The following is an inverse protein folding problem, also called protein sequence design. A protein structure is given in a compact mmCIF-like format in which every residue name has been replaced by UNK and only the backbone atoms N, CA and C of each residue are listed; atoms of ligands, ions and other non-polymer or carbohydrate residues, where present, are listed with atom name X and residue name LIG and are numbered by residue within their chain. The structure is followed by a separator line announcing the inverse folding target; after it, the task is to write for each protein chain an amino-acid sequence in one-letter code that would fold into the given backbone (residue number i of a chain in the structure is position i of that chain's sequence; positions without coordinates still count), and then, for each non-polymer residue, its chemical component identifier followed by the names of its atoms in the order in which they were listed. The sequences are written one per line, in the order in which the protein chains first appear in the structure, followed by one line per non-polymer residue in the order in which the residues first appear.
data_IF_230208465216
#
_entry.id   IF_230208465216
#
_cell.length_a   1.000
_cell.length_b   1.000
_cell.length_c   1.000
_cell.angle_alpha   90.00
_cell.angle_beta   90.00
_cell.angle_gamma   90.00
#
_symmetry.space_group_name_H-M   'P 1'
#
loop_
_entity.id
_entity.type
_entity.pdbx_description
1 polymer ?
#
# COMPACT_ATOMS: atom_id res chain seq x y z
N UNK A 1 -27.51 49.46 25.86
CA UNK A 1 -26.32 50.50 26.49
C UNK A 1 -26.49 51.69 25.77
N UNK A 2 -26.36 52.22 27.28
CA UNK A 2 -26.44 53.85 27.12
C UNK A 2 -25.41 54.72 26.22
N UNK A 3 -25.09 54.69 25.60
CA UNK A 3 -24.12 55.66 24.55
C UNK A 3 -23.71 57.20 25.72
N UNK A 4 -23.14 57.13 26.60
CA UNK A 4 -22.24 58.37 27.31
C UNK A 4 -21.13 58.32 26.01
N UNK A 5 -21.89 59.76 25.53
CA UNK A 5 -20.35 60.03 24.48
C UNK A 5 -19.67 60.68 25.93
N UNK A 6 -18.41 59.91 25.73
CA UNK A 6 -17.58 60.46 26.62
C UNK A 6 -17.01 62.35 25.95
N UNK A 7 -16.54 63.17 26.54
CA UNK A 7 -16.00 64.33 26.07
C UNK A 7 -17.05 65.22 25.77
N UNK A 8 -18.31 65.61 26.10
CA UNK A 8 -19.45 66.45 25.82
C UNK A 8 -19.31 67.75 26.91
N UNK A 9 -18.47 67.34 28.01
CA UNK A 9 -18.84 68.26 28.92
C UNK A 9 -17.52 68.79 29.09
N UNK A 10 -16.10 68.48 28.88
CA UNK A 10 -15.00 69.06 28.59
C UNK A 10 -14.62 69.78 27.38
N UNK A 11 -15.25 69.04 26.21
CA UNK A 11 -14.52 69.65 24.71
C UNK A 11 -13.11 68.46 24.35
N UNK A 12 -13.04 67.42 25.28
CA UNK A 12 -11.96 66.92 24.79
C UNK A 12 -12.21 65.61 24.16
N UNK A 13 -11.26 65.37 23.26
CA UNK A 13 -11.64 63.81 22.72
C UNK A 13 -11.10 62.42 23.25
N UNK A 14 -11.63 62.03 24.32
CA UNK A 14 -11.98 60.86 25.58
C UNK A 14 -11.92 59.62 25.09
N UNK A 15 -12.53 59.80 23.62
CA UNK A 15 -12.82 58.44 23.08
C UNK A 15 -11.25 57.80 22.53
N UNK A 16 -10.93 58.84 22.02
CA UNK A 16 -9.55 58.11 20.97
C UNK A 16 -8.52 58.43 22.27
N UNK A 17 -8.82 58.59 23.66
CA UNK A 17 -7.83 58.32 24.41
C UNK A 17 -7.77 57.23 24.94
N UNK A 18 -8.94 56.64 25.11
CA UNK A 18 -9.36 54.98 25.62
C UNK A 18 -8.87 54.56 24.83
N UNK A 19 -9.56 54.41 23.39
CA UNK A 19 -8.70 53.63 22.52
C UNK A 19 -7.14 53.57 22.66
N UNK A 20 -6.60 54.38 22.43
CA UNK A 20 -5.28 54.50 22.24
C UNK A 20 -4.13 54.04 23.70
N UNK A 21 -5.07 53.68 25.18
CA UNK A 21 -4.70 52.95 25.82
C UNK A 21 -4.86 51.67 25.82
N UNK A 22 -5.85 51.35 25.56
CA UNK A 22 -6.42 49.62 25.63
C UNK A 22 -5.38 49.05 23.98
N UNK A 23 -5.46 50.01 23.07
CA UNK A 23 -4.45 49.26 22.27
C UNK A 23 -2.87 49.40 22.48
N UNK A 24 -2.32 50.29 23.87
CA UNK A 24 -1.46 50.14 23.99
C UNK A 24 -0.91 49.30 24.99
N UNK A 25 -2.41 48.98 26.04
CA UNK A 25 -2.08 47.61 26.62
C UNK A 25 -2.60 46.26 26.12
N UNK A 26 -3.16 46.48 24.41
CA UNK A 26 -3.35 44.94 23.79
C UNK A 26 -1.80 44.64 22.92
N UNK A 27 -1.55 45.30 22.20
CA UNK A 27 -0.48 45.24 21.40
C UNK A 27 0.69 44.14 21.24
N UNK A 28 1.67 44.50 23.00
CA UNK A 28 2.26 43.98 23.27
C UNK A 28 1.64 41.97 23.31
N UNK A 29 1.03 41.59 24.57
CA UNK A 29 0.35 40.86 24.21
C UNK A 29 -0.17 40.35 23.26
N UNK A 30 -0.96 40.44 22.23
CA UNK A 30 -1.17 39.92 21.11
C UNK A 30 -0.03 39.77 20.35
N UNK A 31 1.00 40.41 20.01
CA UNK A 31 2.19 40.41 19.20
C UNK A 31 2.82 38.59 19.74
N UNK A 32 2.76 39.00 21.34
CA UNK A 32 3.59 37.92 21.71
C UNK A 32 2.72 36.22 21.58
N UNK A 33 1.27 36.21 21.11
CA UNK A 33 0.17 35.24 21.08
C UNK A 33 0.79 35.06 19.54
N UNK A 34 0.68 35.74 18.74
CA UNK A 34 0.82 35.36 17.57
C UNK A 34 2.12 34.74 17.06
N UNK A 35 3.30 35.21 17.61
CA UNK A 35 4.47 34.59 17.29
C UNK A 35 4.69 33.04 18.21
N UNK A 36 3.68 32.95 18.95
CA UNK A 36 3.72 31.93 20.03
C UNK A 36 3.15 30.63 19.04
N UNK A 37 1.49 31.10 18.67
CA UNK A 37 0.66 30.64 17.54
C UNK A 37 1.83 30.15 16.37
N UNK A 38 2.19 31.13 15.57
CA UNK A 38 3.10 30.93 14.13
C UNK A 38 4.09 29.83 14.22
N UNK A 39 4.46 30.07 16.10
CA UNK A 39 5.55 29.34 15.78
C UNK A 39 5.31 27.83 15.99
N UNK A 40 4.17 27.55 16.83
CA UNK A 40 3.52 26.51 17.19
C UNK A 40 2.39 25.77 15.81
N UNK A 41 2.54 26.17 15.04
CA UNK A 41 1.82 25.95 14.13
C UNK A 41 2.62 25.54 12.58
N UNK A 42 3.93 26.31 12.67
CA UNK A 42 5.12 26.16 11.69
C UNK A 42 5.59 24.76 12.62
N UNK A 43 5.68 24.57 13.88
CA UNK A 43 6.32 23.06 14.26
C UNK A 43 5.32 22.06 13.81
N UNK A 44 4.06 22.15 13.85
CA UNK A 44 3.18 20.94 13.75
C UNK A 44 3.13 20.46 12.24
N UNK A 45 3.21 21.88 11.18
CA UNK A 45 3.53 21.65 9.73
C UNK A 45 4.35 21.05 9.84
N UNK A 46 6.27 21.67 10.42
CA UNK A 46 7.27 20.83 10.04
C UNK A 46 6.79 19.06 10.40
N UNK A 47 6.16 18.75 11.86
CA UNK A 47 6.32 17.79 12.02
C UNK A 47 5.14 16.54 11.05
N UNK A 48 4.55 17.49 10.67
CA UNK A 48 3.92 16.94 9.60
C UNK A 48 4.39 16.07 8.56
N UNK A 49 5.38 17.17 7.81
CA UNK A 49 5.94 16.91 6.98
C UNK A 49 7.29 15.62 7.15
N UNK A 50 7.85 16.24 8.15
CA UNK A 50 8.80 15.21 8.58
C UNK A 50 7.96 13.35 8.85
N UNK A 51 6.73 13.19 9.60
CA UNK A 51 5.65 12.01 9.16
C UNK A 51 5.60 11.25 7.86
N UNK A 52 5.17 12.82 6.84
CA UNK A 52 5.14 12.20 5.45
C UNK A 52 6.69 11.22 4.99
N UNK A 53 7.79 12.49 5.26
CA UNK A 53 9.16 11.72 4.73
C UNK A 53 9.19 10.67 5.34
N UNK A 54 8.68 10.02 6.51
CA UNK A 54 9.46 8.75 7.24
C UNK A 54 8.49 7.94 6.51
N UNK A 55 7.18 8.08 6.44
CA UNK A 55 6.17 7.20 5.82
C UNK A 55 6.44 6.95 4.80
N UNK A 56 7.14 7.82 3.33
CA UNK A 56 7.64 7.46 2.01
C UNK A 56 8.81 6.83 1.98
N UNK A 57 9.62 6.88 3.07
CA UNK A 57 10.73 6.01 3.53
C UNK A 57 10.52 4.33 3.56
N UNK A 58 9.75 4.75 4.59
CA UNK A 58 9.51 3.32 5.25
C UNK A 58 8.57 2.33 3.96
N UNK A 59 7.37 2.71 3.25
CA UNK A 59 7.04 2.14 2.13
C UNK A 59 8.08 1.89 0.95
N UNK A 60 9.17 2.50 0.91
CA UNK A 60 10.32 2.37 -0.28
C UNK A 60 11.39 1.19 0.83
N UNK A 61 11.62 1.10 1.79
CA UNK A 61 12.31 -0.09 2.76
C UNK A 61 11.81 -1.28 2.51
N UNK A 62 10.21 -1.25 2.72
CA UNK A 62 9.44 -2.50 2.86
C UNK A 62 9.53 -3.44 1.50
N UNK A 63 10.15 -2.65 0.76
CA UNK A 63 10.22 -3.56 -0.87
C UNK A 63 11.20 -4.54 -0.24
N UNK A 64 12.10 -4.43 0.40
CA UNK A 64 13.52 -4.95 0.62
C UNK A 64 12.75 -6.18 2.00
N UNK A 65 12.06 -6.24 2.46
CA UNK A 65 11.56 -6.49 3.63
C UNK A 65 11.06 -8.63 3.43
N UNK A 66 11.12 -8.42 1.70
CA UNK A 66 11.12 -9.99 1.25
C UNK A 66 12.36 -10.56 0.50
N UNK A 67 13.14 -11.57 0.73
CA UNK A 67 14.36 -11.99 -0.22
C UNK A 67 13.62 -12.43 -1.45
N UNK A 68 12.64 -12.93 -1.47
CA UNK A 68 11.83 -13.60 -3.00
C UNK A 68 12.45 -12.53 -3.56
N UNK A 69 11.80 -10.80 -3.07
CA UNK A 69 11.48 -9.93 -4.50
C UNK A 69 13.41 -9.97 -4.72
N UNK A 70 14.22 -10.06 -3.99
CA UNK A 70 15.62 -9.66 -4.91
C UNK A 70 15.84 -11.21 -5.73
N UNK A 71 15.54 -11.87 -5.50
CA UNK A 71 15.51 -13.32 -6.72
C UNK A 71 14.53 -13.50 -8.34
N UNK A 72 14.48 -12.44 -8.41
CA UNK A 72 13.33 -12.08 -8.94
C UNK A 72 14.06 -12.97 -10.93
N UNK A 73 13.33 -13.59 -11.59
CA UNK A 73 14.06 -14.55 -12.33
C UNK A 73 13.82 -14.37 -13.84
N UNK A 74 14.30 -13.59 -14.93
CA UNK A 74 13.31 -13.78 -16.31
C UNK A 74 13.92 -14.67 -16.83
N UNK A 75 12.58 -15.20 -17.02
CA UNK A 75 12.16 -16.71 -18.07
C UNK A 75 11.54 -16.18 -19.63
N UNK A 76 12.72 -16.76 -20.76
CA UNK A 76 12.27 -16.52 -21.80
C UNK A 76 12.06 -17.39 -22.36
N UNK A 77 10.72 -17.62 -22.51
CA UNK A 77 10.03 -18.74 -23.78
C UNK A 77 10.13 -18.81 -25.24
N UNK A 78 10.85 -19.80 -26.09
CA UNK A 78 10.74 -19.31 -26.84
C UNK A 78 9.47 -19.19 -28.51
N UNK A 79 8.06 -19.94 -27.90
CA UNK A 79 6.95 -19.62 -28.45
C UNK A 79 5.67 -19.83 -27.43
N UNK A 80 4.82 -19.78 -28.32
CA UNK A 80 3.24 -19.74 -27.35
C UNK A 80 2.83 -21.35 -26.79
N UNK A 81 3.63 -22.46 -27.10
CA UNK A 81 3.20 -23.17 -26.92
C UNK A 81 3.33 -23.81 -25.63
N UNK A 82 3.94 -23.21 -24.29
CA UNK A 82 4.04 -22.85 -23.00
C UNK A 82 4.07 -21.81 -22.58
N UNK A 83 3.33 -21.93 -21.56
CA UNK A 83 4.01 -20.90 -19.99
C UNK A 83 4.48 -21.29 -18.85
N UNK A 84 5.54 -20.13 -18.20
CA UNK A 84 6.54 -20.92 -17.82
C UNK A 84 6.34 -19.75 -16.65
N UNK A 85 5.88 -20.14 -15.10
CA UNK A 85 6.22 -19.67 -14.20
C UNK A 85 7.57 -20.00 -12.58
N UNK A 86 8.03 -19.69 -12.35
CA UNK A 86 8.87 -20.20 -11.00
C UNK A 86 8.76 -19.53 -9.71
N UNK A 87 9.06 -19.72 -8.97
CA UNK A 87 9.11 -19.61 -6.85
C UNK A 87 10.27 -18.45 -7.05
N UNK A 88 11.22 -18.15 -7.89
CA UNK A 88 12.48 -17.53 -7.73
C UNK A 88 14.08 -17.85 -7.40
N UNK A 89 13.69 -19.18 -7.30
CA UNK A 89 14.97 -20.05 -6.37
C UNK A 89 15.41 -21.54 -7.71
N UNK A 90 14.56 -21.25 -8.62
CA UNK A 90 14.57 -22.39 -10.26
C UNK A 90 16.37 -22.23 -10.64
N UNK A 91 17.05 -23.06 -10.76
CA UNK A 91 18.86 -23.16 -11.42
C UNK A 91 18.45 -22.25 -12.76
N UNK A 92 19.57 -21.65 -12.66
CA UNK A 92 20.15 -20.42 -14.16
C UNK A 92 20.39 -21.85 -15.18
N UNK A 93 19.67 -21.77 -16.15
CA UNK A 93 19.39 -22.90 -17.33
C UNK A 93 18.79 -22.36 -18.61
N UNK A 94 19.06 -23.45 -19.41
CA UNK A 94 18.16 -23.42 -21.05
C UNK A 94 18.01 -24.72 -20.78
N UNK A 95 16.59 -25.12 -21.32
CA UNK A 95 15.97 -26.36 -21.97
C UNK A 95 15.09 -26.09 -22.79
N UNK A 96 14.83 -27.49 -23.36
CA UNK A 96 14.04 -27.50 -24.58
C UNK A 96 12.92 -28.08 -24.16
N UNK A 97 11.43 -27.58 -24.32
CA UNK A 97 10.27 -28.16 -23.94
C UNK A 97 9.42 -28.43 -25.19
N UNK A 98 8.95 -29.91 -25.51
CA UNK A 98 8.37 -29.96 -26.31
C UNK A 98 6.92 -30.83 -25.75
N UNK A 99 5.98 -29.98 -26.29
CA UNK A 99 4.54 -30.35 -25.69
C UNK A 99 4.13 -31.36 -26.68
N UNK A 100 3.82 -32.71 -26.24
CA UNK A 100 3.38 -34.16 -27.07
C UNK A 100 1.95 -34.02 -27.08
N UNK A 101 1.44 -33.84 -26.06
CA UNK A 101 -0.01 -33.90 -25.52
C UNK A 101 -0.63 -33.13 -24.81
N UNK A 102 -2.10 -32.56 -25.02
CA UNK A 102 -2.45 -31.47 -23.95
C UNK A 102 -3.73 -32.92 -23.25
N UNK A 103 -3.73 -32.23 -21.67
CA UNK A 103 -4.47 -33.45 -21.02
C UNK A 103 -6.41 -32.73 -21.75
N UNK A 104 -6.98 -33.35 -21.60
CA UNK A 104 -8.48 -33.50 -22.49
C UNK A 104 -9.29 -33.75 -21.12
N UNK A 105 -10.26 -33.62 -21.21
CA UNK A 105 -11.50 -34.52 -20.40
C UNK A 105 -12.54 -35.05 -20.96
N UNK A 106 -13.08 -36.18 -20.73
CA UNK A 106 -13.87 -37.09 -21.07
C UNK A 106 -15.73 -36.03 -21.42
N UNK A 107 -15.62 -36.38 -23.22
CA UNK A 107 -17.03 -35.84 -23.52
C UNK A 107 -17.80 -37.01 -23.81
N UNK A 108 -18.92 -37.04 -23.07
CA UNK A 108 -20.17 -38.55 -23.94
C UNK A 108 -21.31 -37.99 -24.14
N UNK A 109 -21.66 -38.35 -25.50
CA UNK A 109 -22.86 -37.94 -26.17
C UNK A 109 -24.05 -39.31 -26.12
N UNK A 110 -25.20 -38.59 -25.62
CA UNK A 110 -26.58 -39.41 -25.83
C UNK A 110 -26.59 -39.73 -27.39
N UNK A 111 -27.52 -41.12 -27.94
CA UNK A 111 -28.35 -40.80 -28.40
C UNK A 111 -29.53 -40.24 -29.08
N UNK A 112 -29.45 -39.48 -30.31
CA UNK A 112 -30.66 -38.13 -30.73
C UNK A 112 -32.00 -39.14 -29.80
N UNK A 113 -32.85 -37.98 -29.37
CA UNK A 113 -34.01 -38.01 -28.82
C UNK A 113 -34.92 -37.28 -30.24
N UNK A 114 -36.14 -37.25 -30.13
CA UNK A 114 -37.40 -36.28 -30.70
C UNK A 114 -36.83 -35.10 -30.80
N UNK A 115 -37.29 -34.22 -29.52
CA UNK A 115 -36.79 -32.82 -28.91
C UNK A 115 -36.45 -32.76 -27.59
N UNK A 116 -35.92 -31.56 -27.12
CA UNK A 116 -35.71 -31.24 -26.08
C UNK A 116 -36.86 -31.36 -24.79
N UNK A 117 -38.43 -31.72 -25.51
CA UNK A 117 -39.33 -32.02 -24.61
C UNK A 117 -39.56 -33.20 -24.39
N UNK A 118 -38.74 -34.28 -24.65
CA UNK A 118 -38.75 -35.92 -24.64
C UNK A 118 -38.54 -36.05 -23.53
N UNK A 119 -39.59 -36.96 -22.65
CA UNK A 119 -39.53 -37.78 -21.66
C UNK A 119 -38.85 -39.19 -21.94
N UNK A 120 -37.86 -39.42 -20.49
CA UNK A 120 -37.01 -40.62 -20.91
C UNK A 120 -37.37 -41.51 -19.42
N UNK A 121 -38.50 -41.32 -19.08
CA UNK A 121 -39.11 -42.17 -17.76
C UNK A 121 -38.07 -42.24 -16.38
N UNK A 122 -37.93 -42.90 -15.62
CA UNK A 122 -37.65 -42.85 -14.12
C UNK A 122 -36.70 -43.36 -13.41
N UNK A 123 -36.18 -43.17 -12.51
CA UNK A 123 -34.64 -43.86 -12.39
C UNK A 123 -33.62 -42.56 -11.40
N UNK A 124 -32.32 -43.24 -11.61
CA UNK A 124 -31.31 -42.54 -11.09
C UNK A 124 -30.20 -42.66 -11.76
N UNK A 125 -29.18 -41.81 -12.48
CA UNK A 125 -28.43 -41.66 -12.87
C UNK A 125 -27.38 -41.44 -11.89
N UNK A 126 -25.82 -42.24 -12.42
CA UNK A 126 -24.79 -42.21 -11.62
C UNK A 126 -23.45 -41.72 -12.69
N UNK A 127 -23.22 -40.36 -11.98
CA UNK A 127 -21.84 -39.94 -12.87
C UNK A 127 -20.35 -40.43 -12.08
N UNK A 128 -19.38 -40.59 -12.20
CA UNK A 128 -18.14 -41.07 -11.47
C UNK A 128 -17.11 -40.76 -12.48
N UNK A 129 -16.23 -39.96 -11.74
CA UNK A 129 -14.49 -39.71 -12.51
C UNK A 129 -13.85 -40.05 -11.01
N UNK A 130 -12.84 -40.79 -12.02
CA UNK A 130 -11.84 -41.15 -10.48
C UNK A 130 -12.46 -41.53 -9.28
N UNK A 131 -12.17 -40.97 -8.28
CA UNK A 131 -12.58 -40.97 -6.98
C UNK A 131 -13.88 -40.35 -6.86
N UNK A 132 -14.40 -39.73 -7.25
CA UNK A 132 -15.70 -38.82 -7.55
C UNK A 132 -17.10 -39.57 -8.08
N UNK A 133 -18.04 -39.42 -7.26
CA UNK A 133 -18.84 -39.52 -7.61
C UNK A 133 -20.19 -38.66 -7.41
N UNK A 134 -21.73 -38.72 -8.15
CA UNK A 134 -22.95 -38.16 -7.80
C UNK A 134 -23.49 -39.04 -8.47
N UNK A 135 -25.32 -39.00 -8.04
CA UNK A 135 -26.58 -39.52 -8.68
C UNK A 135 -27.41 -37.95 -8.94
N UNK A 136 -28.25 -38.32 -9.87
CA UNK A 136 -29.31 -37.75 -10.28
C UNK A 136 -30.40 -38.52 -10.35
N UNK A 137 -31.62 -38.29 -9.40
CA UNK A 137 -32.72 -38.67 -9.74
C UNK A 137 -33.73 -38.13 -11.02
N UNK A 138 -34.37 -38.92 -11.68
CA UNK A 138 -34.72 -38.65 -13.31
C UNK A 138 -36.61 -38.90 -12.22
N UNK A 139 -36.97 -38.04 -12.89
CA UNK A 139 -38.76 -38.25 -12.39
C UNK A 139 -39.35 -38.55 -13.74
N UNK A 140 -40.56 -39.48 -13.86
CA UNK A 140 -41.14 -39.77 -14.94
C UNK A 140 -41.49 -38.20 -15.98
N UNK A 141 -42.13 -36.99 -15.12
CA UNK A 141 -42.62 -36.23 -15.87
C UNK A 141 -41.36 -35.28 -16.27
N UNK A 142 -39.59 -35.47 -16.02
CA UNK A 142 -38.94 -34.41 -16.38
C UNK A 142 -38.43 -34.85 -18.18
N UNK A 143 -38.24 -33.90 -18.73
CA UNK A 143 -37.67 -33.62 -19.77
C UNK A 143 -36.37 -34.11 -20.09
N UNK A 144 -35.61 -33.55 -21.62
CA UNK A 144 -33.94 -33.38 -21.53
C UNK A 144 -34.12 -32.11 -20.87
N UNK A 145 -34.71 -30.82 -20.94
CA UNK A 145 -34.51 -29.66 -20.09
C UNK A 145 -34.06 -29.81 -18.56
N UNK A 146 -35.45 -30.74 -18.34
CA UNK A 146 -35.37 -30.39 -17.13
C UNK A 146 -33.64 -31.48 -16.46
N UNK A 147 -33.63 -32.53 -16.93
CA UNK A 147 -32.31 -33.62 -16.47
C UNK A 147 -31.19 -32.82 -16.89
N UNK A 148 -30.88 -31.87 -18.19
CA UNK A 148 -29.31 -31.20 -18.04
C UNK A 148 -29.64 -30.08 -16.84
N UNK A 149 -30.73 -29.37 -16.59
CA UNK A 149 -30.61 -28.58 -15.29
C UNK A 149 -30.57 -28.90 -13.90
N UNK A 150 -31.15 -30.37 -13.98
CA UNK A 150 -30.72 -31.13 -12.73
C UNK A 150 -29.26 -31.54 -12.59
N UNK A 151 -29.00 -32.40 -13.61
CA UNK A 151 -27.70 -32.19 -13.87
C UNK A 151 -26.17 -31.02 -13.49
N UNK A 152 -26.86 -30.19 -13.80
CA UNK A 152 -26.12 -29.02 -13.55
C UNK A 152 -26.24 -28.38 -12.27
N UNK A 153 -27.02 -28.43 -11.73
CA UNK A 153 -27.37 -28.05 -10.26
C UNK A 153 -27.39 -29.03 -9.17
N UNK A 154 -26.90 -30.35 -9.32
CA UNK A 154 -26.44 -30.95 -8.53
C UNK A 154 -25.30 -30.95 -7.15
N UNK A 155 -25.37 -30.95 -5.84
CA UNK A 155 -24.95 -30.42 -5.39
C UNK A 155 -23.36 -31.46 -4.65
N UNK A 156 -23.68 -32.31 -5.17
CA UNK A 156 -22.45 -33.39 -5.52
C UNK A 156 -21.77 -33.22 -6.60
N UNK A 157 -22.11 -32.29 -7.88
CA UNK A 157 -21.84 -32.32 -9.01
C UNK A 157 -19.87 -31.91 -9.47
N UNK A 158 -18.92 -32.73 -9.56
CA UNK A 158 -17.72 -32.53 -9.40
C UNK A 158 -16.84 -31.68 -10.59
N UNK A 159 -17.65 -31.61 -11.50
CA UNK A 159 -17.55 -30.39 -12.67
C UNK A 159 -17.85 -30.77 -14.14
N UNK A 160 -19.15 -31.95 -14.01
CA UNK A 160 -20.13 -32.48 -15.61
C UNK A 160 -20.56 -31.44 -15.85
N UNK A 161 -20.76 -30.47 -16.71
CA UNK A 161 -21.76 -29.93 -17.68
C UNK A 161 -22.51 -30.70 -18.61
N UNK A 162 -23.50 -30.78 -18.11
CA UNK A 162 -24.60 -31.58 -19.79
C UNK A 162 -25.15 -29.86 -20.23
N UNK A 163 -25.31 -29.98 -21.75
CA UNK A 163 -25.95 -29.14 -22.24
C UNK A 163 -26.59 -30.42 -23.79
N UNK A 164 -27.48 -29.46 -23.97
CA UNK A 164 -28.68 -30.07 -25.35
C UNK A 164 -28.36 -29.32 -26.50
N UNK A 165 -27.66 -29.73 -27.50
CA UNK A 165 -27.66 -29.93 -28.64
C UNK A 165 -28.60 -30.28 -29.60
N UNK A 166 -29.03 -29.52 -30.76
CA UNK A 166 -30.11 -29.62 -31.63
C UNK A 166 -29.66 -30.05 -32.77
N UNK A 167 -29.31 -31.46 -33.55
CA UNK A 167 -28.98 -31.72 -34.96
C UNK A 167 -29.77 -31.68 -36.01
N UNK A 168 -29.80 -32.12 -37.06
CA UNK A 168 -31.13 -32.33 -37.85
C UNK A 168 -31.45 -33.46 -37.71
N UNK A 169 -30.86 -34.36 -36.94
CA UNK A 169 -31.13 -35.97 -36.49
C UNK A 169 -32.36 -36.07 -35.33
N UNK A 170 -32.40 -34.78 -34.90
CA UNK A 170 -32.88 -34.76 -33.09
C UNK A 170 -32.12 -33.71 -32.45
N UNK A 171 -32.36 -33.77 -30.92
CA UNK A 171 -31.35 -33.52 -29.79
C UNK A 171 -31.23 -34.66 -28.90
N UNK A 172 -29.74 -34.33 -28.62
CA UNK A 172 -29.00 -35.12 -27.71
C UNK A 172 -28.60 -34.60 -26.34
N UNK A 173 -28.30 -35.12 -25.65
CA UNK A 173 -27.24 -34.48 -24.55
C UNK A 173 -25.97 -34.97 -24.50
N UNK A 174 -25.21 -33.50 -24.15
CA UNK A 174 -23.76 -34.17 -24.12
C UNK A 174 -23.31 -33.68 -22.67
N UNK A 175 -22.65 -34.24 -22.46
CA UNK A 175 -21.52 -34.67 -20.90
C UNK A 175 -20.53 -34.28 -21.01
N UNK A 176 -19.99 -33.26 -20.45
CA UNK A 176 -18.63 -32.53 -20.78
C UNK A 176 -17.91 -32.78 -19.34
N UNK A 177 -17.07 -33.39 -18.88
CA UNK A 177 -16.28 -33.09 -17.52
C UNK A 177 -15.74 -32.26 -17.86
N UNK A 178 -15.04 -31.30 -16.33
CA UNK A 178 -13.90 -30.41 -15.93
C UNK A 178 -12.85 -31.37 -15.91
N UNK A 179 -12.96 -32.27 -14.93
CA UNK A 179 -11.83 -32.79 -15.04
C UNK A 179 -11.16 -34.37 -16.27
N UNK A 180 -9.59 -33.46 -16.12
CA UNK A 180 -8.79 -33.49 -17.27
C UNK A 180 -7.73 -34.98 -16.74
N UNK A 181 -7.14 -35.82 -17.44
CA UNK A 181 -6.48 -37.25 -16.96
C UNK A 181 -6.90 -38.19 -17.51
N UNK A 182 -6.22 -39.20 -17.88
CA UNK A 182 -6.62 -40.76 -17.88
C UNK A 182 -7.78 -41.37 -16.61
N UNK A 183 -7.29 -41.02 -15.45
CA UNK A 183 -7.61 -41.22 -14.19
C UNK A 183 -9.13 -41.08 -14.07
N UNK A 184 -9.31 -39.38 -14.57
CA UNK A 184 -10.83 -39.30 -14.51
C UNK A 184 -11.59 -39.65 -15.88
N UNK A 185 -11.98 -40.66 -16.26
CA UNK A 185 -12.15 -40.55 -17.21
C UNK A 185 -14.01 -40.84 -17.08
N UNK A 186 -14.83 -40.31 -17.32
CA UNK A 186 -16.37 -40.05 -17.40
C UNK A 186 -16.77 -40.98 -17.51
N UNK A 187 -17.71 -42.13 -16.51
CA UNK A 187 -18.63 -42.60 -16.69
C UNK A 187 -19.98 -42.20 -16.50
N UNK A 188 -20.63 -42.73 -17.30
CA UNK A 188 -22.38 -42.57 -16.88
C UNK A 188 -23.10 -43.55 -16.72
N UNK A 189 -23.51 -43.81 -15.79
CA UNK A 189 -24.04 -45.34 -15.61
C UNK A 189 -26.08 -45.40 -14.69
N UNK A 190 -26.80 -46.42 -14.92
CA UNK A 190 -28.10 -46.70 -14.89
C UNK A 190 -28.12 -47.89 -14.25
N UNK A 191 -29.06 -48.39 -12.80
CA UNK A 191 -29.79 -49.79 -12.87
C UNK A 191 -31.07 -49.27 -13.45
N UNK A 192 -31.55 -48.52 -14.16
CA UNK A 192 -32.74 -48.07 -14.45
C UNK A 192 -33.19 -48.28 -16.02
N UNK A 193 -33.11 -49.53 -17.02
CA UNK A 193 -33.52 -49.59 -18.19
C UNK A 193 -33.97 -48.81 -18.86
N UNK A 194 -34.95 -47.74 -18.42
CA UNK A 194 -35.60 -46.47 -19.49
C UNK A 194 -35.04 -45.47 -19.50
N UNK A 195 -33.29 -45.48 -18.59
CA UNK A 195 -32.23 -44.37 -18.86
C UNK A 195 -31.63 -45.18 -19.80
N UNK A 196 -31.22 -46.29 -20.42
CA UNK A 196 -29.85 -46.71 -20.80
C UNK A 196 -29.17 -45.65 -22.01
N UNK A 197 -30.71 -45.29 -22.84
CA UNK A 197 -30.23 -43.68 -23.74
C UNK A 197 -29.67 -42.92 -23.06
N UNK A 198 -29.86 -42.10 -21.73
CA UNK A 198 -28.93 -41.67 -21.49
C UNK A 198 -27.52 -41.88 -20.55
N UNK A 199 -27.34 -43.07 -20.45
CA UNK A 199 -25.79 -43.70 -19.96
C UNK A 199 -25.25 -45.18 -20.76
N UNK A 200 -26.16 -45.89 -20.66
CA UNK A 200 -25.07 -47.41 -21.44
C UNK A 200 -25.45 -47.13 -23.16
N UNK A 201 -26.01 -46.75 -23.48
CA UNK A 201 -26.18 -46.18 -24.82
C UNK A 201 -25.60 -44.99 -25.37
N UNK A 202 -24.67 -44.48 -24.36
CA UNK A 202 -23.89 -42.88 -24.67
C UNK A 202 -22.62 -43.78 -25.14
N UNK A 203 -22.61 -42.21 -26.42
CA UNK A 203 -21.18 -42.69 -26.85
C UNK A 203 -19.78 -41.98 -26.35
N UNK A 204 -19.23 -42.38 -25.58
CA UNK A 204 -17.26 -41.37 -25.80
C UNK A 204 -16.89 -40.61 -27.07
N UNK A 205 -17.43 -39.29 -27.16
CA UNK A 205 -16.75 -38.79 -28.38
C UNK A 205 -15.69 -38.17 -28.37
N UNK A 206 -14.77 -37.75 -26.72
CA UNK A 206 -13.41 -37.54 -26.68
C UNK A 206 -13.16 -38.16 -25.30
N UNK A 207 -12.24 -39.35 -24.97
CA UNK A 207 -11.61 -40.08 -24.29
C UNK A 207 -10.64 -38.75 -23.29
N UNK A 208 -10.87 -39.09 -21.82
CA UNK A 208 -9.77 -38.33 -21.24
C UNK A 208 -8.32 -39.10 -21.57
N UNK A 209 -7.38 -37.58 -21.89
CA UNK A 209 -6.17 -38.02 -21.84
C UNK A 209 -5.42 -37.01 -20.61
N UNK A 210 -4.12 -37.94 -20.67
CA UNK A 210 -2.75 -37.42 -19.54
C UNK A 210 -2.07 -36.38 -20.70
N UNK A 211 -1.62 -34.79 -20.69
CA UNK A 211 -1.02 -34.24 -20.59
C UNK A 211 0.34 -34.85 -21.11
N UNK A 212 1.46 -34.58 -22.06
CA UNK A 212 3.13 -35.19 -22.31
C UNK A 212 3.83 -34.35 -22.77
N UNK A 213 4.31 -33.64 -21.58
CA UNK A 213 6.15 -32.91 -22.60
C UNK A 213 7.07 -33.67 -22.29
N UNK A 214 8.25 -33.44 -22.92
CA UNK A 214 9.47 -33.65 -23.14
C UNK A 214 10.25 -32.71 -22.63
N UNK A 215 11.36 -33.01 -22.32
CA UNK A 215 12.14 -32.06 -21.74
C UNK A 215 13.78 -32.52 -22.26
N UNK A 216 14.94 -31.71 -22.79
CA UNK A 216 15.78 -31.82 -23.37
C UNK A 216 15.65 -32.58 -24.96
N UNK A 217 15.35 -33.77 -25.07
CA UNK A 217 14.33 -34.20 -25.87
C UNK A 217 15.10 -35.73 -25.32
N UNK A 218 15.35 -36.87 -25.83
CA UNK A 218 15.75 -38.25 -25.91
C UNK A 218 14.93 -39.12 -24.66
N UNK A 219 13.43 -38.45 -24.15
CA UNK A 219 12.59 -39.55 -24.16
C UNK A 219 12.49 -39.27 -22.88
N UNK A 220 12.63 -38.13 -22.08
CA UNK A 220 12.52 -37.61 -20.86
C UNK A 220 10.97 -37.09 -20.76
N UNK A 221 9.72 -38.02 -20.95
CA UNK A 221 8.56 -37.88 -21.39
C UNK A 221 7.80 -37.51 -19.61
N UNK A 222 7.44 -36.39 -19.61
CA UNK A 222 6.54 -36.45 -18.11
C UNK A 222 4.99 -36.23 -18.34
N UNK A 223 4.31 -36.54 -18.00
CA UNK A 223 3.01 -37.08 -17.41
C UNK A 223 2.26 -36.18 -16.27
N UNK A 224 1.14 -35.57 -17.06
CA UNK A 224 0.22 -34.72 -15.66
C UNK A 224 -0.91 -35.07 -16.08
N UNK A 225 -2.07 -35.10 -15.33
CA UNK A 225 -3.43 -35.46 -15.41
C UNK A 225 -4.12 -33.77 -15.73
N UNK A 226 -3.06 -32.88 -15.75
CA UNK A 226 -3.63 -31.64 -16.29
C UNK A 226 -2.77 -31.39 -17.06
N UNK A 227 -2.52 -29.73 -17.96
CA UNK A 227 -1.98 -29.03 -19.06
C UNK A 227 -0.66 -28.32 -17.71
N UNK A 228 -1.02 -28.55 -16.38
CA UNK A 228 -0.28 -27.91 -15.55
C UNK A 228 0.92 -29.00 -15.33
N UNK A 229 2.45 -28.46 -15.16
CA UNK A 229 3.41 -29.93 -14.90
C UNK A 229 4.68 -28.85 -13.75
N UNK A 230 4.19 -29.11 -12.44
CA UNK A 230 4.47 -28.85 -11.09
C UNK A 230 5.59 -29.67 -11.26
N UNK A 231 7.38 -28.91 -10.85
CA UNK A 231 8.41 -29.00 -10.08
C UNK A 231 9.26 -30.46 -11.35
N UNK A 232 8.80 -29.98 -12.70
CA UNK A 232 9.01 -30.89 -13.45
C UNK A 232 10.99 -30.51 -13.93
N UNK A 233 10.70 -29.37 -14.11
CA UNK A 233 12.14 -28.69 -13.67
C UNK A 233 12.07 -28.02 -12.33
N UNK A 234 12.89 -28.40 -11.54
CA UNK A 234 12.73 -27.91 -9.55
C UNK A 234 12.49 -26.22 -9.97
N UNK A 235 11.81 -26.08 -8.70
CA UNK A 235 11.22 -24.70 -8.45
C UNK A 235 10.04 -23.86 -10.16
N UNK A 236 10.03 -24.25 -10.96
CA UNK A 236 9.26 -24.39 -12.47
C UNK A 236 8.47 -24.85 -12.39
N UNK A 237 7.43 -24.28 -12.97
CA UNK A 237 6.03 -24.53 -13.14
C UNK A 237 5.39 -24.37 -14.73
N UNK A 238 6.08 -25.25 -15.43
CA UNK A 238 4.85 -25.30 -17.04
C UNK A 238 3.54 -25.85 -17.40
N UNK A 239 2.91 -24.97 -17.63
CA UNK A 239 1.52 -25.02 -18.30
C UNK A 239 2.05 -24.92 -20.24
N UNK A 240 1.23 -26.20 -20.51
CA UNK A 240 1.08 -26.39 -21.64
C UNK A 240 -0.02 -25.60 -22.31
N UNK A 241 0.33 -25.04 -23.77
CA UNK A 241 -1.24 -24.32 -24.31
C UNK A 241 -1.41 -25.09 -25.39
N UNK A 242 -0.27 -25.60 -25.99
CA UNK A 242 -0.78 -26.20 -27.45
C UNK A 242 0.71 -27.15 -27.97
N UNK A 243 -0.22 -28.62 -28.41
CA UNK A 243 1.07 -29.23 -28.48
C UNK A 243 2.33 -28.76 -29.85
N UNK A 244 3.42 -29.22 -29.69
CA UNK A 244 4.81 -28.57 -30.69
C UNK A 244 4.52 -29.19 -31.94
N UNK A 245 3.83 -28.90 -32.72
CA UNK A 245 4.33 -28.95 -34.36
C UNK A 245 5.61 -28.59 -35.06
N UNK A 246 6.15 -27.37 -34.63
CA UNK A 246 7.09 -26.59 -34.86
C UNK A 246 8.90 -27.16 -34.75
N UNK A 247 8.54 -27.91 -33.59
CA UNK A 247 10.19 -27.80 -32.48
C UNK A 247 9.81 -27.83 -31.18
N UNK A 248 10.55 -28.08 -30.72
CA UNK A 248 10.40 -27.77 -29.11
C UNK A 248 10.84 -26.31 -28.29
N UNK A 249 10.12 -25.71 -27.68
CA UNK A 249 10.02 -24.79 -26.97
C UNK A 249 11.22 -24.37 -25.95
N UNK A 250 11.94 -23.29 -26.66
CA UNK A 250 13.34 -22.78 -26.03
C UNK A 250 13.08 -22.10 -24.58
N UNK A 251 13.18 -22.79 -23.05
CA UNK A 251 13.12 -21.80 -22.14
C UNK A 251 14.39 -21.70 -21.21
N UNK A 252 14.74 -20.28 -21.43
CA UNK A 252 15.90 -19.54 -20.87
C UNK A 252 15.57 -19.00 -19.24
N UNK A 253 16.28 -19.75 -18.10
CA UNK A 253 16.05 -19.13 -16.73
C UNK A 253 17.46 -18.39 -16.74
N UNK A 254 17.28 -17.51 -16.12
CA UNK A 254 18.24 -16.49 -15.55
C UNK A 254 17.95 -15.64 -14.12
N UNK A 255 18.68 -15.38 -13.48
CA UNK A 255 18.53 -14.36 -12.38
C UNK A 255 18.45 -12.96 -12.86
N UNK A 256 17.20 -12.19 -12.60
CA UNK A 256 17.15 -10.63 -12.89
C UNK A 256 18.15 -9.86 -11.66
N UNK A 257 19.29 -10.02 -12.15
CA UNK A 257 20.20 -9.22 -10.91
C UNK A 257 19.54 -7.78 -10.85
N UNK A 258 19.59 -6.78 -12.38
CA UNK A 258 19.41 -5.73 -12.11
C UNK A 258 17.90 -5.36 -10.89
N UNK A 259 17.40 -6.52 -10.96
CA UNK A 259 16.16 -5.94 -9.90
C UNK A 259 16.91 -5.65 -8.34
N UNK A 260 18.13 -6.41 -7.96
CA UNK A 260 18.71 -6.63 -6.70
C UNK A 260 19.44 -4.89 -6.78
N UNK A 261 20.45 -4.49 -7.79
CA UNK A 261 20.67 -3.22 -8.13
C UNK A 261 19.84 -2.09 -8.03
N UNK A 262 18.43 -2.15 -8.58
CA UNK A 262 17.38 -1.16 -8.52
C UNK A 262 16.89 -0.82 -7.25
N UNK A 263 16.77 -1.76 -6.67
CA UNK A 263 15.75 -2.36 -5.06
C UNK A 263 16.88 -1.23 -3.85
N UNK A 264 18.47 -1.54 -4.51
CA UNK A 264 18.92 -0.75 -3.43
C UNK A 264 19.67 0.66 -3.61
N UNK A 265 19.20 0.72 -5.09
CA UNK A 265 19.22 2.15 -5.76
C UNK A 265 18.20 3.13 -4.91
N UNK A 266 16.83 2.19 -5.01
CA UNK A 266 16.13 3.34 -4.42
C UNK A 266 16.12 3.44 -3.51
N UNK A 267 16.25 2.66 -2.53
CA UNK A 267 16.39 2.68 -0.82
C UNK A 267 17.85 3.75 -0.93
N UNK A 268 18.53 4.03 -1.17
CA UNK A 268 19.69 4.70 -1.23
C UNK A 268 19.08 5.96 -1.42
N UNK A 269 18.17 6.45 -2.83
CA UNK A 269 17.96 7.35 -3.30
C UNK A 269 16.46 7.91 -1.76
N UNK A 270 15.62 7.11 -1.68
CA UNK A 270 14.75 7.43 -0.20
C UNK A 270 15.03 7.64 0.99
N UNK A 271 16.59 7.01 1.37
CA UNK A 271 16.81 7.82 2.77
C UNK A 271 17.51 8.64 2.30
N UNK A 272 18.12 9.59 1.15
CA UNK A 272 18.57 10.37 1.34
C UNK A 272 17.73 11.47 0.65
N UNK A 273 16.37 11.24 0.16
CA UNK A 273 15.18 12.21 0.26
C UNK A 273 15.10 12.50 1.45
N UNK A 274 14.88 11.84 2.37
CA UNK A 274 14.56 11.82 3.73
C UNK A 274 15.18 12.61 4.98
N UNK A 275 16.57 12.47 4.21
CA UNK A 275 18.03 12.89 4.97
C UNK A 275 17.30 14.72 4.42
N UNK A 276 17.79 14.43 3.45
CA UNK A 276 17.54 16.12 2.50
C UNK A 276 16.26 17.14 3.73
N UNK A 277 15.02 16.21 3.60
CA UNK A 277 13.59 16.63 4.51
C UNK A 277 13.70 17.11 5.81
N UNK A 278 15.18 16.29 6.58
CA UNK A 278 15.21 16.46 7.80
C UNK A 278 16.53 17.77 7.89
N UNK A 279 17.39 17.48 7.34
CA UNK A 279 17.99 18.85 7.02
C UNK A 279 17.41 20.78 6.50
N UNK A 280 16.28 19.81 5.83
CA UNK A 280 15.23 21.55 5.50
C UNK A 280 14.61 21.59 6.83
N UNK A 281 14.23 20.79 7.61
CA UNK A 281 13.43 20.71 8.64
C UNK A 281 14.23 21.17 9.76
N UNK A 282 15.25 20.65 10.03
CA UNK A 282 16.15 21.14 11.07
C UNK A 282 17.18 23.03 10.64
N UNK A 283 17.38 23.15 9.40
CA UNK A 283 17.80 24.62 9.29
C UNK A 283 17.77 25.28 10.54
N UNK A 284 18.60 25.82 11.12
CA UNK A 284 18.85 26.67 11.81
C UNK A 284 18.49 28.05 11.89
N UNK A 285 18.05 28.74 10.72
CA UNK A 285 17.65 30.10 10.05
C UNK A 285 16.08 29.95 9.79
N UNK A 286 16.08 29.20 8.78
CA UNK A 286 14.53 29.12 8.29
C UNK A 286 13.78 27.28 8.68
N UNK A 287 14.11 26.26 9.24
CA UNK A 287 13.83 24.72 9.44
C UNK A 287 12.65 25.16 10.45
N UNK A 288 11.33 24.74 10.40
CA UNK A 288 10.29 24.44 11.04
C UNK A 288 10.91 23.85 12.05
N UNK A 289 11.58 22.79 12.38
CA UNK A 289 11.94 22.19 13.38
C UNK A 289 13.57 22.37 13.75
N UNK A 290 14.00 23.49 13.60
CA UNK A 290 15.15 24.09 13.86
C UNK A 290 15.72 24.08 15.46
N UNK A 291 16.57 23.24 15.78
CA UNK A 291 16.91 22.81 16.97
C UNK A 291 16.21 21.56 17.93
N UNK A 292 15.34 20.78 17.28
CA UNK A 292 14.71 19.84 17.39
C UNK A 292 15.34 18.42 17.85
N UNK A 293 15.45 18.19 19.12
CA UNK A 293 16.06 16.87 20.11
C UNK A 293 15.49 15.65 19.29
N UNK A 294 14.38 15.71 18.68
CA UNK A 294 13.45 14.36 18.55
C UNK A 294 14.05 14.19 17.17
N UNK A 295 14.17 15.17 16.35
CA UNK A 295 14.64 14.70 14.88
C UNK A 295 16.01 14.45 15.00
N UNK A 296 16.77 14.86 15.65
CA UNK A 296 18.53 15.05 15.85
C UNK A 296 18.81 13.24 15.98
N UNK A 297 17.84 13.40 17.29
CA UNK A 297 17.52 11.93 17.75
C UNK A 297 17.46 10.63 16.90
N UNK A 298 16.38 10.59 16.07
CA UNK A 298 16.03 9.83 15.24
C UNK A 298 17.38 10.15 13.99
N UNK A 299 17.63 10.94 13.31
CA UNK A 299 18.76 10.97 12.58
C UNK A 299 19.66 10.09 12.96
N UNK A 300 20.46 10.44 14.06
CA UNK A 300 21.36 9.41 14.54
C UNK A 300 21.05 8.27 15.16
N UNK A 301 19.88 7.62 15.36
CA UNK A 301 19.49 6.24 15.28
C UNK A 301 19.61 5.54 13.88
N UNK A 302 18.90 6.38 13.06
CA UNK A 302 19.01 5.81 11.52
C UNK A 302 20.36 5.57 11.00
N UNK A 303 20.86 6.67 11.10
CA UNK A 303 22.74 6.48 10.84
C UNK A 303 23.38 4.80 11.62
N UNK A 304 22.63 5.34 12.90
CA UNK A 304 23.65 4.05 13.32
C UNK A 304 22.82 2.72 12.68
N UNK A 305 21.62 2.20 12.25
CA UNK A 305 21.18 1.32 12.00
C UNK A 305 21.29 0.98 10.86
N UNK A 306 22.07 1.84 10.03
CA UNK A 306 22.75 1.73 8.11
C UNK A 306 24.33 1.47 8.64
N UNK A 307 24.69 2.00 9.50
CA UNK A 307 26.63 1.91 9.70
C UNK A 307 27.10 0.56 10.47
N UNK A 308 26.05 -0.15 10.95
CA UNK A 308 26.29 -1.25 12.29
C UNK A 308 26.22 -2.57 10.98
N UNK A 309 27.14 -3.62 11.93
CA UNK A 309 26.45 -5.33 11.04
C UNK A 309 25.29 -5.26 11.82
N UNK A 310 24.65 -6.26 10.67
CA UNK A 310 23.13 -7.16 10.82
C UNK A 310 23.60 -8.41 11.98
N UNK A 311 23.81 -8.46 13.23
CA UNK A 311 24.00 -9.43 14.32
C UNK A 311 23.93 -10.67 13.54
N UNK A 312 22.25 -11.28 12.90
CA UNK A 312 22.65 -12.48 12.47
C UNK A 312 23.32 -12.93 11.16
N UNK A 313 23.74 -12.37 10.98
CA UNK A 313 24.88 -11.93 9.51
C UNK A 313 26.53 -12.62 10.04
N UNK A 314 26.76 -14.02 9.30
CA UNK A 314 28.14 -14.19 9.55
C UNK A 314 28.71 -14.58 8.11
N UNK A 315 27.86 -14.04 7.08
CA UNK A 315 28.57 -14.24 5.92
C UNK A 315 29.55 -13.27 5.30
N UNK A 316 30.09 -12.81 3.96
CA UNK A 316 30.62 -11.84 3.15
C UNK A 316 30.09 -10.43 3.43
N UNK A 317 28.51 -10.41 3.52
CA UNK A 317 27.75 -9.52 3.86
C UNK A 317 27.16 -9.14 5.08
N UNK A 318 27.68 -8.13 5.87
CA UNK A 318 26.75 -7.96 7.19
C UNK A 318 26.56 -6.96 7.15
N UNK A 319 27.03 -5.72 6.80
CA UNK A 319 27.00 -4.08 6.39
C UNK A 319 26.47 -4.06 5.04
N UNK A 320 25.98 -2.07 4.89
CA UNK A 320 25.83 -1.41 3.92
C UNK A 320 27.44 -1.54 3.11
N UNK A 321 28.26 -1.30 4.08
CA UNK A 321 29.46 -0.67 3.36
C UNK A 321 30.07 -2.10 2.84
N UNK A 322 29.79 -3.49 3.31
CA UNK A 322 30.26 -5.26 2.09
C UNK A 322 29.60 -5.01 0.81
N UNK A 323 28.83 -4.09 0.29
CA UNK A 323 27.41 -3.78 -0.98
C UNK A 323 27.85 -2.24 -1.24
N UNK A 324 29.09 -2.06 -1.23
CA UNK A 324 29.59 -0.83 -1.42
C UNK A 324 28.84 0.45 -1.13
N UNK A 325 28.13 0.44 -0.13
CA UNK A 325 27.23 1.72 0.22
C UNK A 325 27.79 2.46 1.58
N UNK A 326 28.05 3.72 1.47
CA UNK A 326 28.84 4.32 2.01
C UNK A 326 27.83 5.06 3.00
N UNK A 327 28.50 5.59 3.85
CA UNK A 327 27.91 6.99 3.84
C UNK A 327 29.02 8.62 3.78
N UNK A 328 28.23 9.67 2.77
CA UNK A 328 29.18 10.67 2.63
C UNK A 328 29.34 11.93 3.90
N UNK A 329 30.40 12.45 3.69
CA UNK A 329 30.40 13.89 4.60
C UNK A 329 29.45 14.52 5.33
N UNK A 330 28.20 14.63 4.42
CA UNK A 330 27.01 15.25 4.84
C UNK A 330 26.17 13.83 5.91
N UNK A 331 25.97 12.92 5.67
CA UNK A 331 25.64 11.66 6.58
C UNK A 331 24.67 11.03 5.38
N UNK A 332 24.75 11.54 4.36
CA UNK A 332 23.68 11.00 2.91
C UNK A 332 24.70 9.28 2.59
N UNK A 333 23.71 8.54 2.44
CA UNK A 333 24.46 7.21 1.74
C UNK A 333 24.64 7.46 0.48
N UNK A 334 25.60 7.32 -0.44
CA UNK A 334 26.16 7.04 -1.11
C UNK A 334 26.44 5.73 -2.52
N UNK A 335 26.67 5.35 -3.08
CA UNK A 335 27.63 4.47 -3.85
C UNK A 335 28.74 4.65 -4.69
N UNK A 336 29.62 4.85 -4.43
CA UNK A 336 30.43 5.45 -5.37
C UNK A 336 30.73 5.16 -6.89
N UNK A 337 30.80 5.82 -8.03
CA UNK A 337 30.85 5.58 -9.37
C UNK A 337 32.73 5.27 -9.33
N UNK A 338 33.37 5.60 -8.46
CA UNK A 338 34.35 5.61 -9.07
C UNK A 338 35.22 4.73 -7.83
N UNK A 339 36.07 3.82 -7.87
CA UNK A 339 37.01 3.24 -7.27
C UNK A 339 38.21 3.92 -6.74
N UNK A 340 38.64 3.78 -5.57
CA UNK A 340 40.44 3.85 -5.18
C UNK A 340 41.06 3.12 -5.87
N UNK A 341 42.49 3.60 -6.87
CA UNK A 341 43.89 2.76 -6.65
C UNK A 341 42.97 1.70 -7.42
N UNK A 342 43.31 0.45 -6.24
CA UNK A 342 42.90 -0.91 -7.11
C UNK A 342 41.57 -1.34 -6.18
N UNK A 343 41.04 -0.83 -5.05
CA UNK A 343 39.25 -0.88 -4.86
C UNK A 343 38.25 -0.73 -6.08
N UNK A 344 37.24 -1.68 -5.84
CA UNK A 344 36.05 -1.29 -6.39
C UNK A 344 35.39 -0.32 -5.95
N UNK A 345 34.81 0.82 -6.93
CA UNK A 345 34.16 1.70 -6.90
C UNK A 345 32.77 0.63 -5.97
N UNK A 346 31.91 1.73 -5.33
CA UNK A 346 30.52 0.92 -4.66
C UNK A 346 29.53 0.34 -6.32
N UNK A 347 29.66 0.44 -7.26
CA UNK A 347 28.79 0.15 -8.23
C UNK A 347 29.41 -1.13 -8.65
N UNK A 348 30.68 -1.22 -8.53
CA UNK A 348 31.32 -2.72 -9.31
C UNK A 348 30.93 -3.80 -8.13
N UNK A 349 30.88 -3.17 -6.36
CA UNK A 349 31.00 -3.82 -5.20
C UNK A 349 30.00 -4.37 -5.52
N UNK A 350 28.93 -3.61 -5.42
CA UNK A 350 27.50 -3.94 -5.48
C UNK A 350 27.24 -4.97 -6.58
N UNK A 351 27.37 -4.71 -7.65
CA UNK A 351 27.22 -5.73 -8.76
C UNK A 351 28.16 -6.83 -8.64
N UNK A 352 29.25 -6.92 -8.32
CA UNK A 352 30.01 -8.62 -7.84
C UNK A 352 28.71 -9.59 -6.44
N UNK A 353 28.66 -8.46 -6.03
CA UNK A 353 27.73 -9.05 -4.30
C UNK A 353 26.55 -9.75 -4.80
N UNK A 354 25.50 -8.82 -6.07
CA UNK A 354 24.64 -9.38 -7.07
C UNK A 354 24.58 -10.79 -7.22
N UNK A 355 25.91 -10.68 -7.96
CA UNK A 355 26.08 -12.03 -8.94
C UNK A 355 26.87 -13.47 -8.06
N UNK A 356 26.88 -12.74 -7.16
CA UNK A 356 27.83 -13.85 -6.15
C UNK A 356 27.41 -14.71 -4.95
N UNK A 357 26.58 -13.42 -4.24
CA UNK A 357 25.66 -13.64 -2.70
C UNK A 357 24.39 -13.16 -2.93
N UNK A 358 23.32 -13.06 -3.29
CA UNK A 358 22.29 -12.13 -3.85
C UNK A 358 21.61 -12.97 -2.48
N UNK A 359 21.59 -14.16 -2.27
CA UNK A 359 21.01 -14.47 -1.08
C UNK A 359 20.99 -14.01 0.21
N UNK A 360 22.59 -13.81 0.91
CA UNK A 360 22.88 -12.73 1.63
C UNK A 360 22.54 -11.42 1.48
N UNK A 361 22.61 -10.96 0.35
CA UNK A 361 22.21 -9.36 0.18
C UNK A 361 20.69 -9.48 0.57
N UNK A 362 19.38 -10.45 0.13
CA UNK A 362 18.16 -10.16 0.64
C UNK A 362 18.18 -10.31 1.93
N UNK A 363 19.10 -11.08 2.78
CA UNK A 363 19.21 -11.63 3.94
C UNK A 363 19.71 -9.76 4.60
N UNK A 364 20.59 -9.09 3.90
CA UNK A 364 20.76 -7.85 4.97
C UNK A 364 19.85 -6.96 5.22
N UNK A 365 18.92 -7.15 4.39
CA UNK A 365 17.59 -6.57 4.53
C UNK A 365 16.44 -6.89 5.15
N UNK A 366 16.33 -7.96 5.02
CA UNK A 366 14.92 -8.97 5.04
C UNK A 366 15.12 -9.82 6.08
N UNK A 367 16.16 -9.83 6.78
CA UNK A 367 16.37 -11.04 7.94
C UNK A 367 15.39 -10.03 9.52
N UNK A 368 15.00 -11.05 10.10
CA UNK A 368 14.22 -10.24 11.46
C UNK A 368 15.21 -9.72 12.20
N UNK A 369 16.37 -9.53 11.94
CA UNK A 369 16.96 -8.42 12.66
C UNK A 369 17.72 -7.32 11.37
N UNK A 370 17.08 -7.91 10.32
CA UNK A 370 17.35 -6.97 8.89
C UNK A 370 17.78 -5.46 8.74
N UNK A 371 18.40 -4.94 8.13
CA UNK A 371 17.99 -3.41 7.90
C UNK A 371 16.43 -2.74 8.15
N UNK A 372 15.53 -3.42 7.42
CA UNK A 372 14.64 -3.03 7.36
C UNK A 372 13.62 -3.10 8.23
N UNK A 373 14.07 -4.17 9.02
CA UNK A 373 12.87 -4.64 9.83
C UNK A 373 13.46 -3.78 11.39
N UNK A 374 15.11 -3.45 11.55
CA UNK A 374 15.24 -2.22 12.35
C UNK A 374 14.91 -1.14 11.84
N UNK A 375 14.97 -0.66 10.84
CA UNK A 375 13.99 0.62 10.59
C UNK A 375 13.03 0.44 10.87
N UNK A 376 11.89 -0.32 10.17
CA UNK A 376 10.37 0.09 10.64
C UNK A 376 10.18 -0.02 11.55
N UNK A 377 11.17 -1.18 13.29
CA UNK A 377 10.74 -0.52 14.09
C UNK A 377 10.82 0.62 14.80
N UNK A 378 11.83 1.07 14.13
CA UNK A 378 12.26 2.76 14.60
C UNK A 378 11.71 3.56 14.13
N UNK A 379 11.40 3.62 13.35
CA UNK A 379 9.67 4.71 12.62
C UNK A 379 8.30 3.62 13.40
N UNK A 380 8.11 2.77 13.53
CA UNK A 380 6.94 2.58 14.68
C UNK A 380 6.93 2.68 15.72
N UNK A 381 7.55 2.64 16.38
CA UNK A 381 7.92 3.21 17.90
C UNK A 381 7.98 4.90 18.17
N UNK A 382 8.35 5.51 16.91
CA UNK A 382 8.31 6.92 16.88
C UNK A 382 6.84 7.53 16.52
N UNK A 383 6.17 6.52 15.89
CA UNK A 383 5.00 6.70 15.16
C UNK A 383 3.29 6.19 16.03
N UNK A 384 3.72 5.24 16.84
CA UNK A 384 2.62 4.97 17.51
C UNK A 384 2.16 5.45 18.18
N UNK A 385 0.61 5.37 18.74
CA UNK A 385 0.02 5.84 19.50
C UNK A 385 0.73 6.37 20.71
N UNK A 386 1.43 5.93 21.16
CA UNK A 386 2.32 6.12 22.86
C UNK A 386 3.57 6.54 22.67
N UNK A 387 4.02 6.59 20.78
CA UNK A 387 5.18 7.21 20.18
C UNK A 387 5.43 8.86 20.80
N UNK A 388 7.05 9.32 20.65
CA UNK A 388 7.44 10.79 20.85
C UNK A 388 6.93 11.42 19.81
N UNK A 389 6.70 11.04 18.69
CA UNK A 389 6.06 12.19 17.94
C UNK A 389 4.45 12.59 17.48
N UNK A 390 3.64 11.30 18.04
CA UNK A 390 2.30 11.04 18.27
C UNK A 390 2.34 12.00 19.64
N UNK A 391 2.71 11.89 20.53
CA UNK A 391 2.90 12.93 22.05
C UNK A 391 3.16 14.12 21.29
N UNK A 392 3.66 14.49 20.82
CA UNK A 392 4.79 15.72 20.32
C UNK A 392 3.81 16.99 19.90
N UNK A 393 2.72 16.23 18.85
CA UNK A 393 1.76 16.41 17.81
C UNK A 393 0.67 16.27 18.93
N UNK A 394 0.27 15.65 19.77
CA UNK A 394 -0.62 16.33 20.64
C UNK A 394 -0.62 17.48 21.75
N UNK A 395 0.74 17.21 22.33
CA UNK A 395 1.24 18.31 23.32
C UNK A 395 0.95 19.74 22.31
N UNK A 396 1.40 19.89 21.27
CA UNK A 396 1.35 20.98 20.40
C UNK A 396 0.10 21.34 19.89
N UNK A 397 -0.75 20.54 19.86
CA UNK A 397 -2.61 20.69 19.21
C UNK A 397 -2.84 21.57 20.35
N UNK A 398 -2.92 20.53 21.67
CA UNK A 398 -3.12 21.21 23.33
C UNK A 398 -2.59 22.90 22.95
N UNK A 399 -1.26 22.85 23.09
CA UNK A 399 -1.18 24.49 23.18
C UNK A 399 -1.34 25.66 22.17
N UNK A 400 -1.81 25.04 21.25
CA UNK A 400 -2.61 26.04 19.97
C UNK A 400 -4.15 26.09 20.37
N UNK A 401 -4.82 25.17 21.20
CA UNK A 401 -5.86 25.61 21.58
C UNK A 401 -5.57 26.33 22.87
N UNK A 402 -4.46 26.10 23.99
CA UNK A 402 -4.60 27.16 24.72
C UNK A 402 -4.78 28.78 24.36
N UNK A 403 -3.82 29.17 23.18
CA UNK A 403 -3.81 30.30 22.86
C UNK A 403 -4.73 30.84 22.13
N UNK A 404 -5.96 30.19 22.00
CA UNK A 404 -7.11 30.46 21.64
C UNK A 404 -7.52 31.06 23.05
N UNK A 405 -7.92 30.41 24.30
CA UNK A 405 -8.08 30.28 25.48
C UNK A 405 -7.46 31.48 26.25
N UNK A 406 -5.99 31.74 25.79
CA UNK A 406 -5.40 33.30 25.92
C UNK A 406 -5.54 34.37 25.33
N UNK A 407 -6.39 34.32 24.19
CA UNK A 407 -6.75 35.52 23.58
C UNK A 407 -8.20 35.92 24.29
N UNK A 408 -8.72 35.03 24.93
CA UNK A 408 -10.10 35.05 25.16
C UNK A 408 -10.00 35.86 26.39
N UNK A 409 -9.42 35.41 26.93
CA UNK A 409 -9.05 35.92 28.34
C UNK A 409 -8.26 37.35 28.20
N UNK A 410 -7.28 37.63 27.39
CA UNK A 410 -7.11 39.30 27.04
C UNK A 410 -8.53 39.78 26.31
N UNK A 411 -8.98 39.85 26.05
CA UNK A 411 -9.92 40.32 25.45
C UNK A 411 -11.31 40.92 26.97
N UNK A 412 -11.26 39.61 27.47
CA UNK A 412 -12.35 39.56 28.96
C UNK A 412 -11.06 41.34 29.89
N UNK A 413 -10.31 40.52 29.66
CA UNK A 413 -9.56 41.70 30.32
C UNK A 413 -8.96 43.54 30.00
N UNK A 414 -9.30 43.41 28.61
CA UNK A 414 -9.58 44.69 27.87
C UNK A 414 -10.61 45.28 28.11
N UNK A 415 -11.55 44.61 28.15
CA UNK A 415 -13.56 45.28 28.01
C UNK A 415 -13.35 45.64 29.39
N UNK A 416 -12.85 45.19 30.67
CA UNK A 416 -12.60 45.19 31.69
C UNK A 416 -11.74 46.81 32.19
N UNK A 417 -10.84 46.13 31.50
CA UNK A 417 -9.73 48.32 31.51
C UNK A 417 -10.41 49.23 30.88
N UNK A 418 -11.04 49.28 29.43
CA UNK A 418 -11.89 50.04 29.17
C UNK A 418 -12.63 50.30 30.14
N UNK A 419 -13.44 49.72 30.54
CA UNK A 419 -14.75 50.11 30.98
C UNK A 419 -14.23 50.79 32.51
N UNK A 420 -12.84 50.61 33.07
CA UNK A 420 -12.03 51.31 34.08
C UNK A 420 -11.98 52.63 33.76
N UNK A 421 -11.45 52.99 32.22
CA UNK A 421 -11.26 53.93 31.75
C UNK A 421 -11.85 55.11 31.68
N UNK A 422 -13.27 54.64 30.84
CA UNK A 422 -14.29 55.09 30.32
C UNK A 422 -15.02 55.66 31.86
N UNK A 423 -15.29 55.05 32.99
CA UNK A 423 -15.55 55.78 34.31
C UNK A 423 -14.36 56.82 34.61
N UNK A 424 -13.54 56.57 34.68
CA UNK A 424 -12.35 57.29 35.65
C UNK A 424 -12.33 58.85 34.05
N UNK A 425 -12.92 58.90 32.54
CA UNK A 425 -12.73 59.99 31.70
C UNK A 425 -13.87 60.41 31.78
N UNK A 426 -15.15 59.84 32.39
CA UNK A 426 -16.48 60.48 32.39
C UNK A 426 -16.58 60.83 33.62
N UNK A 427 -15.68 60.81 34.87
CA UNK A 427 -15.47 61.27 35.97
C UNK A 427 -14.82 63.08 36.06
N UNK A 428 -13.92 62.81 35.12
CA UNK A 428 -13.07 64.06 34.64
C UNK A 428 -13.80 64.83 33.74
N UNK A 429 -14.21 64.44 32.95
CA UNK A 429 -15.38 65.29 32.12
C UNK A 429 -16.02 65.88 32.90
N UNK A 430 -17.33 65.23 33.99
CA UNK A 430 -17.93 65.77 34.93
C UNK A 430 -17.02 67.17 35.23
N UNK A 431 -15.84 66.92 36.00
CA UNK A 431 -15.07 67.58 36.87
C UNK A 431 -14.61 68.51 36.13
N UNK A 432 -13.95 68.55 34.97
CA UNK A 432 -13.59 69.95 33.90
C UNK A 432 -14.90 70.58 33.76
N UNK A 433 -15.76 70.47 32.89
CA UNK A 433 -17.69 70.83 33.33
C UNK A 433 -17.70 71.69 33.90
N UNK A 434 -17.95 71.32 35.40
CA UNK A 434 -18.04 71.71 36.95
C UNK A 434 -16.89 73.24 36.67
N UNK A 435 -15.89 72.86 36.35
CA UNK A 435 -14.83 73.65 36.15
C UNK A 435 -14.95 75.03 35.01
N UNK A 436 -15.41 74.47 34.09
CA UNK A 436 -15.72 75.53 32.98
C UNK A 436 -16.85 76.29 33.06
N UNK A 437 -17.94 75.74 33.72
CA UNK A 437 -19.19 75.98 34.43
C UNK A 437 -19.54 77.29 35.27
N UNK A 438 -17.67 77.19 36.20
CA UNK A 438 -17.48 78.13 37.55
C UNK A 438 -16.81 79.05 36.89
N UNK A 439 -15.39 78.55 35.90
CA UNK A 439 -14.92 79.63 35.21
C UNK A 439 -15.63 80.84 34.27
N UNK A 440 -16.54 80.47 33.73
CA UNK A 440 -17.50 81.39 32.61
C UNK A 440 -18.48 82.38 33.52
N UNK A 441 -19.03 81.43 34.91
CA UNK A 441 -19.42 82.28 36.08
C UNK A 441 -18.79 83.54 36.44
N UNK A 442 -17.55 83.17 36.98
CA UNK A 442 -16.36 84.41 37.14
C UNK A 442 -16.36 85.00 36.34
N UNK A 443 -16.19 84.58 35.21
CA UNK A 443 -15.63 85.32 34.00
C UNK A 443 -16.71 86.50 33.39
N UNK A 444 -18.46 85.95 33.58
CA UNK A 444 -19.02 86.64 33.73
C UNK A 444 -19.54 88.08 34.60
N UNK A 445 -19.24 87.31 36.31
CA UNK A 445 -19.22 88.29 37.22
C UNK A 445 -18.07 89.48 37.05
N UNK A 446 -17.05 89.02 36.81
CA UNK A 446 -16.00 90.18 36.37
C UNK A 446 -15.74 90.70 35.17
N UNK A 447 -16.67 90.81 34.38
CA UNK A 447 -17.27 91.38 32.93
C UNK A 447 -17.20 92.59 33.41
N UNK A 448 -16.32 94.31 33.18
CA UNK A 448 -16.63 94.97 34.00
C UNK A 448 -18.24 95.73 32.76
N UNK A 449 -18.93 96.02 33.44
CA UNK A 449 -20.26 96.99 33.42
C UNK A 449 -19.92 97.92 31.92
N UNK A 450 -19.96 98.16 30.77
CA UNK A 450 -19.90 98.70 29.64
C UNK A 450 -21.25 100.37 30.65
N UNK A 451 -20.59 101.34 30.96
CA UNK A 451 -21.30 102.99 31.09
C UNK A 451 -21.63 103.01 29.36
N UNK A 452 -22.38 103.01 29.19
CA UNK A 452 -23.06 103.95 28.18
C UNK A 452 -23.59 105.25 29.09
#
# INVERSE_FOLDING_TARGET
MNITSAGIGSGLDLESIIEAFVTAESVPTEIRLQKKEERITAELSGLGSFKSALASFQSVADKLKSVENFNEQVLNVGNDDISVTTNGFASNGSFEVSVLQLAAATRIQTPDFASSASTVGTGTLTFAAGADSFDVAIDAADDLSTIRDKINAQSGNFGVTASLVNSDSGTYLSYTSNNTGTANELSVSTNDAALDNLATNATITRNAQDAIIEIDGAGNTVTSASNEFKNTIEDVTVVANKVSVAGAATLDISQNNQVAIDLVNEFVNSFNALADSMDVLASPKFGKLAFDSDLRAMKGQLSNILSNTVGSMTGDIQSLSDIGVSFDKFGKLEISAVGIGTLDSGVETLAKKVDNNLGELGQLFASSDGIVSQLSALIDNYNDSDGTLTKRQADLNKDLSGISDEYDNLEARLRNYEDTLRKRFAFLDSTVAGYNATSNFLTSALKPVSKD
#
